data_IF_972847329406
#
_entry.id   IF_972847329406
#
_cell.length_a   1.000
_cell.length_b   1.000
_cell.length_c   1.000
_cell.angle_alpha   90.00
_cell.angle_beta   90.00
_cell.angle_gamma   90.00
#
_symmetry.space_group_name_H-M   'P 1'
#
loop_
_entity.id
_entity.type
_entity.pdbx_description
1 polymer ?
#
# COMPACT_ATOMS: atom_id res chain seq x y z
N UNK A 1 -25.90 12.18 -35.70
CA UNK A 1 -25.51 13.39 -35.46
C UNK A 1 -25.04 13.31 -34.54
N UNK A 2 -23.43 13.78 -34.28
CA UNK A 2 -22.70 14.74 -33.83
C UNK A 2 -22.76 15.52 -32.55
N UNK A 3 -21.74 15.50 -31.84
CA UNK A 3 -20.46 16.10 -31.79
C UNK A 3 -19.90 17.36 -30.73
N UNK A 4 -19.70 17.68 -30.24
CA UNK A 4 -18.52 18.57 -29.85
C UNK A 4 -19.36 19.79 -28.58
N UNK A 5 -18.47 19.31 -27.11
CA UNK A 5 -18.10 21.05 -26.62
C UNK A 5 -17.44 20.57 -25.52
N UNK A 6 -16.00 20.53 -26.32
CA UNK A 6 -14.73 20.26 -25.40
C UNK A 6 -13.84 21.73 -25.81
N UNK A 7 -14.11 22.64 -25.58
CA UNK A 7 -13.68 23.38 -26.31
C UNK A 7 -14.11 25.02 -25.45
N UNK A 8 -13.82 25.29 -24.29
CA UNK A 8 -14.27 26.51 -23.53
C UNK A 8 -13.31 26.50 -21.95
N UNK A 9 -12.14 26.66 -22.39
CA UNK A 9 -11.38 27.01 -21.05
C UNK A 9 -9.68 27.39 -21.59
N UNK A 10 -9.25 27.94 -22.68
CA UNK A 10 -8.34 28.49 -22.60
C UNK A 10 -8.72 29.45 -24.14
N UNK A 11 -8.17 31.02 -23.59
CA UNK A 11 -8.26 32.05 -24.38
C UNK A 11 -8.00 33.30 -23.15
N UNK A 12 -6.66 33.97 -23.52
CA UNK A 12 -6.15 34.85 -22.92
C UNK A 12 -5.02 35.03 -23.08
N UNK A 13 -4.00 35.38 -24.22
CA UNK A 13 -3.83 36.87 -24.69
C UNK A 13 -2.93 37.80 -24.24
N UNK A 14 -1.77 38.51 -25.25
CA UNK A 14 -0.74 38.61 -25.13
C UNK A 14 0.83 37.97 -25.62
N UNK A 15 1.31 38.35 -26.61
CA UNK A 15 1.38 39.71 -27.59
C UNK A 15 2.66 40.11 -28.24
N UNK A 16 2.89 40.35 -29.28
CA UNK A 16 4.24 40.27 -29.72
C UNK A 16 4.98 41.63 -29.56
N UNK A 17 6.57 41.73 -29.48
CA UNK A 17 7.49 43.03 -29.76
C UNK A 17 8.53 42.49 -30.10
N UNK A 18 8.69 43.19 -31.22
CA UNK A 18 9.94 42.64 -32.11
C UNK A 18 10.66 43.85 -31.78
N UNK A 19 11.54 45.05 -31.69
CA UNK A 19 12.61 45.79 -32.78
C UNK A 19 14.32 46.05 -32.02
N UNK A 20 15.00 45.67 -32.48
CA UNK A 20 16.21 47.01 -32.18
C UNK A 20 17.00 47.31 -30.95
N UNK A 21 18.53 47.12 -31.21
CA UNK A 21 19.42 47.88 -31.68
C UNK A 21 20.87 47.19 -31.38
N UNK A 22 21.77 47.87 -32.25
CA UNK A 22 23.36 47.06 -32.41
C UNK A 22 24.42 47.25 -31.95
N UNK A 23 25.66 47.42 -32.05
CA UNK A 23 27.00 47.70 -31.87
C UNK A 23 27.49 47.26 -30.77
N UNK A 24 28.80 46.58 -30.89
CA UNK A 24 30.01 46.74 -31.77
C UNK A 24 31.08 46.02 -31.18
N UNK A 25 32.12 45.76 -32.00
CA UNK A 25 33.16 45.21 -31.79
C UNK A 25 34.13 44.33 -30.64
N UNK A 26 34.97 43.60 -30.22
CA UNK A 26 36.32 43.83 -31.49
C UNK A 26 37.27 42.16 -31.10
N UNK A 27 37.09 41.53 -32.21
CA UNK A 27 38.36 40.42 -32.50
C UNK A 27 39.50 40.88 -33.04
N UNK A 28 40.83 40.62 -32.99
CA UNK A 28 40.77 39.25 -33.86
C UNK A 28 42.26 38.36 -33.34
N UNK A 29 42.64 37.66 -34.40
CA UNK A 29 43.32 36.69 -35.53
C UNK A 29 43.47 35.25 -35.11
N UNK A 30 43.25 34.68 -36.22
CA UNK A 30 44.00 33.41 -36.43
C UNK A 30 43.81 32.48 -37.87
N UNK A 31 44.25 33.60 -38.58
CA UNK A 31 43.82 32.36 -40.26
C UNK A 31 44.77 31.40 -40.17
N UNK A 32 44.59 30.38 -41.09
CA UNK A 32 45.17 29.37 -41.96
C UNK A 32 43.79 28.66 -43.28
N UNK A 33 44.36 28.86 -44.33
CA UNK A 33 43.68 28.51 -45.59
C UNK A 33 43.28 27.11 -46.04
N UNK A 34 42.40 26.78 -46.96
CA UNK A 34 42.18 26.53 -48.20
C UNK A 34 42.85 25.08 -48.62
N UNK A 35 42.32 23.66 -49.00
CA UNK A 35 41.91 23.39 -50.15
C UNK A 35 40.99 22.57 -50.58
N UNK A 36 40.45 23.00 -52.01
CA UNK A 36 39.19 21.88 -52.48
C UNK A 36 39.70 20.66 -53.09
N UNK A 37 38.92 19.30 -53.32
CA UNK A 37 38.24 18.66 -54.90
C UNK A 37 37.19 18.09 -54.62
N UNK A 38 36.51 18.22 -55.49
CA UNK A 38 35.34 17.55 -56.18
C UNK A 38 35.90 16.33 -56.72
N UNK A 39 34.24 15.45 -56.68
CA UNK A 39 33.81 15.01 -57.52
C UNK A 39 32.94 14.01 -57.06
N UNK A 40 31.21 14.24 -57.41
CA UNK A 40 30.34 13.95 -58.52
C UNK A 40 30.10 12.07 -58.22
N UNK A 41 28.86 11.97 -58.57
CA UNK A 41 28.22 10.88 -59.37
C UNK A 41 26.91 10.90 -59.19
N UNK A 42 26.04 11.58 -60.02
CA UNK A 42 24.42 11.68 -60.27
C UNK A 42 24.22 10.10 -60.69
N UNK A 43 23.03 9.86 -60.73
CA UNK A 43 21.88 9.44 -61.37
C UNK A 43 21.07 9.15 -61.48
N UNK A 44 19.47 9.96 -61.78
CA UNK A 44 18.30 10.09 -61.77
C UNK A 44 17.68 9.05 -62.24
N UNK A 45 16.03 8.01 -61.62
CA UNK A 45 15.00 8.10 -62.74
C UNK A 45 13.87 7.87 -61.53
N UNK A 46 12.85 8.26 -62.20
CA UNK A 46 11.36 8.24 -61.48
C UNK A 46 10.87 7.68 -62.41
N UNK A 47 9.71 6.41 -62.02
CA UNK A 47 8.76 6.59 -62.73
C UNK A 47 7.68 5.41 -62.17
N UNK A 48 6.34 5.11 -61.26
CA UNK A 48 4.99 4.48 -61.70
C UNK A 48 5.04 3.74 -62.02
N UNK A 49 3.94 2.88 -62.03
CA UNK A 49 2.62 2.25 -62.53
C UNK A 49 2.55 0.85 -61.61
N UNK A 50 1.13 0.52 -60.87
CA UNK A 50 0.09 -0.56 -61.15
C UNK A 50 -0.91 -0.12 -61.67
N UNK A 51 -1.71 -1.40 -62.24
CA UNK A 51 -1.40 -3.24 -62.24
C UNK A 51 -1.95 -4.05 -63.20
N UNK A 52 -2.28 -4.94 -62.98
CA UNK A 52 -4.22 -5.67 -63.38
C UNK A 52 -4.61 -6.62 -62.73
N UNK A 53 -5.78 -6.52 -62.64
CA UNK A 53 -6.99 -7.42 -62.11
C UNK A 53 -7.92 -8.34 -63.27
N UNK A 54 -8.43 -9.90 -62.26
CA UNK A 54 -9.60 -10.64 -63.20
C UNK A 54 -9.00 -11.84 -62.88
N UNK A 55 -10.28 -12.49 -62.51
CA UNK A 55 -11.74 -13.07 -62.52
C UNK A 55 -11.85 -14.13 -61.20
N UNK A 56 -12.67 -14.29 -60.80
CA UNK A 56 -14.39 -15.06 -60.73
C UNK A 56 -14.65 -15.97 -61.64
N UNK A 57 -14.72 -16.82 -60.69
CA UNK A 57 -15.88 -18.08 -61.22
C UNK A 57 -16.58 -18.31 -59.91
N UNK A 58 -18.07 -18.43 -59.95
CA UNK A 58 -19.04 -19.04 -58.89
C UNK A 58 -19.67 -20.61 -59.37
N UNK A 59 -20.14 -21.58 -58.59
CA UNK A 59 -21.67 -21.26 -58.38
C UNK A 59 -21.47 -22.68 -57.60
N UNK A 60 -22.83 -22.46 -56.56
CA UNK A 60 -24.11 -23.77 -56.69
C UNK A 60 -23.26 -24.85 -55.07
N UNK A 61 -23.87 -24.83 -53.90
CA UNK A 61 -24.86 -26.09 -53.35
C UNK A 61 -24.64 -26.64 -53.39
N UNK A 62 -24.91 -27.74 -51.93
CA UNK A 62 -24.86 -29.29 -51.62
C UNK A 62 -24.87 -29.96 -50.49
N UNK A 63 -26.04 -29.84 -49.91
CA UNK A 63 -26.33 -30.81 -48.63
C UNK A 63 -25.85 -31.81 -48.15
N UNK A 64 -25.01 -32.50 -47.33
CA UNK A 64 -25.56 -33.31 -46.24
C UNK A 64 -24.62 -33.81 -45.25
N UNK A 65 -24.50 -33.82 -43.96
CA UNK A 65 -24.58 -35.04 -43.51
C UNK A 65 -23.49 -36.08 -43.13
N UNK A 66 -22.44 -36.17 -42.09
CA UNK A 66 -22.31 -36.86 -41.11
C UNK A 66 -20.94 -37.06 -40.69
N UNK A 67 -21.13 -37.03 -39.09
CA UNK A 67 -19.86 -37.20 -38.20
C UNK A 67 -18.95 -37.83 -38.82
N UNK A 68 -17.67 -37.56 -37.79
CA UNK A 68 -16.33 -38.06 -37.50
C UNK A 68 -15.97 -37.57 -36.39
N UNK A 69 -15.64 -38.13 -35.40
CA UNK A 69 -14.87 -37.97 -34.04
C UNK A 69 -13.51 -37.44 -33.86
N UNK A 70 -12.94 -36.80 -33.20
CA UNK A 70 -11.50 -37.17 -32.98
C UNK A 70 -10.71 -35.78 -31.71
N UNK A 71 -11.29 -35.98 -30.57
CA UNK A 71 -9.77 -35.67 -29.70
C UNK A 71 -9.73 -34.20 -29.44
N UNK A 72 -10.04 -33.66 -28.38
CA UNK A 72 -9.68 -32.83 -27.88
C UNK A 72 -8.87 -32.97 -26.08
N UNK A 73 -7.63 -33.35 -26.52
CA UNK A 73 -7.24 -33.47 -25.19
C UNK A 73 -7.51 -32.49 -23.54
N UNK A 74 -8.39 -33.09 -22.79
CA UNK A 74 -8.77 -32.06 -21.51
C UNK A 74 -6.98 -32.47 -20.71
N UNK A 75 -6.31 -31.39 -20.86
CA UNK A 75 -5.58 -31.68 -19.41
C UNK A 75 -6.54 -31.33 -18.02
N UNK A 76 -6.58 -31.87 -17.13
CA UNK A 76 -6.93 -32.50 -15.41
C UNK A 76 -6.40 -31.02 -14.92
N UNK A 77 -6.89 -30.42 -14.26
CA UNK A 77 -6.16 -29.31 -13.09
C UNK A 77 -6.71 -30.01 -12.20
N UNK A 78 -5.83 -30.45 -11.58
CA UNK A 78 -6.33 -31.52 -10.12
C UNK A 78 -5.18 -30.69 -9.14
N UNK A 79 -5.66 -29.66 -8.12
CA UNK A 79 -4.99 -28.76 -7.42
C UNK A 79 -4.57 -27.28 -6.99
N UNK A 80 -5.68 -26.73 -7.24
CA UNK A 80 -5.72 -25.20 -7.19
C UNK A 80 -6.51 -25.36 -6.08
N UNK A 81 -6.16 -24.62 -4.78
CA UNK A 81 -7.01 -24.23 -3.35
C UNK A 81 -7.53 -23.01 -3.79
N UNK A 82 -9.13 -23.39 -3.72
CA UNK A 82 -10.39 -22.40 -4.12
C UNK A 82 -10.24 -21.18 -3.52
N UNK A 83 -9.31 -20.33 -2.33
CA UNK A 83 -10.09 -19.27 -1.20
C UNK A 83 -8.74 -17.86 -1.36
N UNK A 84 -8.47 -17.57 -2.74
CA UNK A 84 -7.67 -16.29 -2.75
C UNK A 84 -8.96 -15.36 -3.20
N UNK A 85 -10.00 -15.72 -3.45
CA UNK A 85 -11.00 -14.79 -4.13
C UNK A 85 -12.14 -14.81 -2.86
N UNK A 86 -12.18 -13.87 -2.35
CA UNK A 86 -13.55 -13.30 -1.85
C UNK A 86 -13.76 -11.94 -2.05
N UNK A 87 -13.97 -11.75 -2.95
CA UNK A 87 -14.48 -10.13 -3.03
C UNK A 87 -16.12 -9.73 -2.23
N UNK A 88 -15.21 -8.91 -0.98
CA UNK A 88 -16.10 -8.27 -0.10
C UNK A 88 -16.52 -6.80 -0.21
N UNK A 89 -16.44 -6.43 -1.51
CA UNK A 89 -17.70 -5.28 -2.29
C UNK A 89 -18.82 -5.17 -2.19
N UNK A 90 -19.30 -5.66 -0.88
CA UNK A 90 -21.20 -5.93 -0.95
C UNK A 90 -21.32 -4.49 -0.04
N UNK A 91 -21.71 -3.21 -0.52
CA UNK A 91 -22.49 -2.11 0.34
C UNK A 91 -23.67 -2.52 1.19
N UNK A 92 -23.69 -2.86 2.19
CA UNK A 92 -25.42 -3.24 2.48
C UNK A 92 -25.57 -1.70 3.42
N UNK A 93 -26.36 -0.71 2.23
CA UNK A 93 -27.03 0.38 2.80
C UNK A 93 -28.13 -0.17 3.75
N UNK A 94 -28.16 -0.28 5.10
CA UNK A 94 -29.35 0.00 6.08
C UNK A 94 -30.29 1.64 5.55
N UNK A 95 -31.71 1.04 5.06
CA UNK A 95 -32.52 2.60 5.27
C UNK A 95 -32.83 3.54 5.94
N UNK A 96 -32.45 4.22 6.67
CA UNK A 96 -33.41 4.94 7.34
C UNK A 96 -34.88 4.52 7.64
N UNK A 97 -35.21 4.10 8.55
CA UNK A 97 -36.77 3.80 8.92
C UNK A 97 -37.31 5.58 9.46
N UNK A 98 -38.04 6.46 8.92
CA UNK A 98 -38.49 7.22 10.01
C UNK A 98 -39.88 6.57 10.55
N UNK A 99 -39.94 6.86 12.01
CA UNK A 99 -41.03 6.49 12.82
C UNK A 99 -42.59 7.15 12.11
N UNK A 100 -43.62 6.19 11.53
CA UNK A 100 -44.91 6.67 11.45
C UNK A 100 -45.61 6.62 12.84
N UNK A 101 -46.40 7.64 13.30
CA UNK A 101 -47.26 7.58 14.46
C UNK A 101 -48.62 6.34 14.49
N UNK A 102 -49.14 6.31 14.97
CA UNK A 102 -50.39 5.31 15.33
C UNK A 102 -50.77 5.65 16.73
N UNK A 103 -52.12 6.37 17.06
CA UNK A 103 -52.86 6.51 17.89
C UNK A 103 -53.55 4.84 18.38
N UNK A 104 -53.55 5.16 20.22
CA UNK A 104 -54.44 4.77 20.90
C UNK A 104 -54.36 4.89 21.93
N UNK A 105 -55.84 5.87 22.70
CA UNK A 105 -56.05 6.44 24.00
C UNK A 105 -56.24 5.55 25.11
N UNK A 106 -55.88 5.98 26.54
CA UNK A 106 -56.70 5.97 27.26
C UNK A 106 -56.48 5.70 28.34
N UNK A 107 -56.75 7.52 29.11
CA UNK A 107 -57.25 7.38 30.51
C UNK A 107 -56.00 7.47 31.74
N UNK A 108 -56.46 8.37 32.55
CA UNK A 108 -56.42 7.97 34.12
C UNK A 108 -54.95 9.38 34.71
N UNK A 109 -55.98 10.47 34.69
CA UNK A 109 -55.28 11.38 36.02
C UNK A 109 -54.41 11.07 37.38
N UNK A 110 -53.67 11.45 38.01
CA UNK A 110 -53.48 12.73 39.19
C UNK A 110 -52.23 12.93 39.78
N UNK A 111 -52.19 14.41 39.43
CA UNK A 111 -51.11 15.57 39.86
C UNK A 111 -50.25 15.22 40.72
N UNK A 112 -49.30 16.27 40.65
CA UNK A 112 -48.16 16.72 41.66
C UNK A 112 -47.07 16.33 41.83
N UNK A 113 -45.87 16.91 42.47
CA UNK A 113 -45.13 18.01 42.34
C UNK A 113 -43.71 17.69 42.95
N UNK A 114 -43.34 19.14 42.40
CA UNK A 114 -41.77 19.29 43.10
C UNK A 114 -40.65 18.23 42.81
N UNK A 115 -39.25 18.67 42.29
CA UNK A 115 -38.25 19.76 41.80
C UNK A 115 -37.31 19.36 43.20
N UNK A 116 -36.20 19.09 42.32
CA UNK A 116 -35.19 19.70 43.27
C UNK A 116 -34.15 20.00 42.16
N UNK A 117 -33.61 20.88 42.33
CA UNK A 117 -32.55 21.79 41.83
C UNK A 117 -30.82 21.96 42.21
N UNK A 118 -30.07 21.48 41.30
CA UNK A 118 -28.52 21.59 41.67
C UNK A 118 -28.37 22.79 42.29
N UNK A 119 -27.71 23.13 43.59
CA UNK A 119 -26.44 23.71 43.40
C UNK A 119 -25.05 23.36 44.53
N UNK A 120 -23.85 23.99 43.74
CA UNK A 120 -22.58 24.04 44.95
C UNK A 120 -22.53 25.13 45.32
N UNK A 121 -21.78 25.54 46.55
CA UNK A 121 -20.12 25.82 46.54
C UNK A 121 -19.55 26.24 47.99
N UNK A 122 -18.65 26.30 48.28
CA UNK A 122 -18.10 26.48 49.45
C UNK A 122 -17.90 28.11 49.74
N UNK A 123 -17.65 28.57 51.05
CA UNK A 123 -16.38 28.92 51.07
C UNK A 123 -15.97 28.56 52.86
N UNK A 124 -14.57 29.11 53.21
CA UNK A 124 -13.68 28.60 54.22
C UNK A 124 -14.23 29.48 55.72
N UNK A 125 -13.51 28.71 56.92
CA UNK A 125 -13.89 29.55 58.40
C UNK A 125 -12.87 28.68 59.74
N UNK A 126 -12.63 29.92 60.10
CA UNK A 126 -11.06 29.41 61.16
C UNK A 126 -11.50 28.83 62.27
N UNK A 127 -10.20 28.59 62.80
CA UNK A 127 -9.99 28.07 64.49
C UNK A 127 -10.36 27.18 65.32
N UNK A 128 -9.58 26.96 66.03
CA UNK A 128 -9.48 26.86 67.73
C UNK A 128 -10.25 25.47 68.34
N UNK A 129 -9.40 24.31 68.82
CA UNK A 129 -9.67 24.42 69.74
C UNK A 129 -8.99 23.00 70.70
N UNK A 130 -7.64 23.63 71.63
CA UNK A 130 -6.41 22.12 72.33
C UNK A 130 -7.66 21.73 73.37
N UNK A 131 -7.22 20.62 73.54
CA UNK A 131 -6.88 19.95 74.86
C UNK A 131 -6.66 18.41 74.62
N UNK A 132 -5.46 18.27 75.59
CA UNK A 132 -5.08 17.00 76.36
C UNK A 132 -5.72 15.31 76.11
N UNK A 133 -5.04 14.38 76.57
CA UNK A 133 -3.71 13.89 76.63
C UNK A 133 -3.95 12.52 77.02
N UNK A 134 -2.79 12.12 77.35
CA UNK A 134 -1.99 10.72 77.88
C UNK A 134 -2.32 9.34 77.35
N UNK A 135 -1.07 9.04 77.07
CA UNK A 135 -0.32 7.39 77.81
C UNK A 135 -1.50 6.37 77.26
N UNK A 136 -0.55 5.55 76.20
CA UNK A 136 0.09 4.03 77.00
C UNK A 136 0.46 3.29 75.84
N UNK A 137 1.55 2.76 76.12
CA UNK A 137 2.27 1.20 75.39
C UNK A 137 0.91 0.68 74.67
N UNK A 138 0.70 -0.18 73.33
CA UNK A 138 2.56 -1.52 72.94
C UNK A 138 2.21 -1.83 71.93
N UNK A 139 3.39 -2.36 71.60
CA UNK A 139 3.42 -3.50 70.24
C UNK A 139 3.82 -2.95 68.62
N UNK A 140 4.68 -3.69 68.32
CA UNK A 140 5.56 -3.12 66.72
C UNK A 140 4.67 -3.82 65.56
N UNK A 141 4.61 -3.47 64.65
CA UNK A 141 3.76 -3.89 63.43
C UNK A 141 4.12 -4.95 62.77
N UNK A 142 3.00 -5.92 62.44
CA UNK A 142 3.38 -6.80 61.55
C UNK A 142 3.47 -6.66 60.67
N UNK A 143 4.78 -7.00 59.55
CA UNK A 143 5.76 -6.78 58.65
C UNK A 143 3.96 -6.93 57.12
N UNK A 144 3.64 -5.82 56.88
CA UNK A 144 2.63 -6.06 55.67
C UNK A 144 3.74 -6.66 54.68
N UNK A 145 3.21 -7.78 54.18
CA UNK A 145 3.92 -8.22 52.83
C UNK A 145 3.61 -7.23 52.19
N UNK A 146 4.97 -6.53 51.29
CA UNK A 146 4.79 -6.10 50.32
C UNK A 146 4.62 -7.19 49.34
N UNK A 147 3.40 -6.95 48.50
CA UNK A 147 2.97 -7.53 47.26
C UNK A 147 3.76 -7.12 46.70
N UNK A 148 4.85 -7.78 46.17
CA UNK A 148 6.21 -7.59 45.31
C UNK A 148 5.14 -7.00 43.90
N UNK A 149 4.44 -6.06 43.77
CA UNK A 149 4.37 -6.02 42.14
C UNK A 149 5.09 -6.37 41.04
N UNK A 150 5.04 -7.56 40.79
CA UNK A 150 5.99 -8.22 39.74
C UNK A 150 5.23 -7.32 38.46
N UNK A 151 6.14 -6.53 38.61
CA UNK A 151 6.22 -5.22 36.99
C UNK A 151 6.25 -6.44 35.94
N UNK A 152 5.57 -6.86 35.74
CA UNK A 152 5.81 -8.00 34.48
C UNK A 152 6.03 -6.89 33.38
N UNK A 153 7.76 -6.74 32.95
CA UNK A 153 7.92 -5.99 32.06
C UNK A 153 7.42 -6.81 30.75
N UNK A 154 6.04 -6.68 30.03
CA UNK A 154 5.64 -7.14 28.99
C UNK A 154 7.07 -7.00 28.02
N UNK A 155 7.35 -7.78 27.48
CA UNK A 155 8.67 -7.43 26.58
C UNK A 155 7.98 -6.64 25.46
N UNK A 156 7.95 -5.29 25.02
CA UNK A 156 7.40 -4.35 23.75
C UNK A 156 8.02 -5.06 22.77
N UNK A 157 8.01 -6.55 22.20
CA UNK A 157 8.47 -6.97 21.29
C UNK A 157 8.11 -6.95 19.97
N UNK A 158 7.04 -6.00 19.75
CA UNK A 158 6.40 -5.78 18.60
C UNK A 158 6.77 -4.04 18.46
N UNK A 159 7.15 -3.38 19.16
CA UNK A 159 7.60 -1.91 18.95
C UNK A 159 9.05 -2.25 18.34
N UNK A 160 9.75 -3.03 18.61
CA UNK A 160 11.33 -3.77 18.48
C UNK A 160 11.44 -3.89 17.37
N UNK A 161 10.34 -4.89 16.70
CA UNK A 161 10.51 -4.40 15.20
C UNK A 161 10.55 -3.72 14.04
N UNK A 162 10.45 -2.50 14.40
CA UNK A 162 10.58 -1.28 13.54
C UNK A 162 12.18 -1.06 14.05
N UNK A 163 12.95 -1.32 13.11
CA UNK A 163 14.44 -1.31 13.08
C UNK A 163 15.13 0.16 12.79
N UNK A 164 14.38 0.09 11.90
CA UNK A 164 14.85 1.75 11.21
C UNK A 164 14.31 2.54 12.35
N UNK A 165 15.73 3.33 12.33
CA UNK A 165 15.43 4.93 13.29
C UNK A 165 14.34 6.13 13.33
N UNK A 166 14.89 6.31 11.92
CA UNK A 166 13.78 7.11 11.58
C UNK A 166 12.31 6.73 11.20
N UNK A 167 11.99 5.40 11.36
CA UNK A 167 10.61 5.24 11.14
C UNK A 167 10.16 4.96 13.00
N UNK A 168 11.08 4.69 14.03
CA UNK A 168 10.85 4.79 15.20
C UNK A 168 10.40 5.85 15.28
N UNK A 169 11.54 6.88 15.53
CA UNK A 169 11.01 8.58 15.54
C UNK A 169 9.91 8.75 14.85
N UNK A 170 9.39 8.68 13.88
CA UNK A 170 8.45 9.09 13.01
C UNK A 170 6.56 8.53 13.62
N UNK A 171 6.81 7.15 13.66
CA UNK A 171 5.85 6.40 14.39
C UNK A 171 6.09 6.25 15.74
N UNK A 172 6.27 6.71 16.57
CA UNK A 172 6.72 6.97 18.22
C UNK A 172 5.40 7.35 18.63
N UNK A 173 4.69 8.85 18.30
CA UNK A 173 3.22 8.77 18.64
C UNK A 173 2.07 7.52 18.31
N UNK A 174 2.84 7.06 17.80
CA UNK A 174 1.37 5.62 17.41
C UNK A 174 1.99 4.68 18.10
N UNK A 175 3.26 4.32 18.70
CA UNK A 175 3.43 2.95 19.35
C UNK A 175 3.31 3.21 20.86
N UNK A 176 3.13 4.51 21.11
CA UNK A 176 3.50 4.75 22.77
C UNK A 176 1.98 4.45 23.08
N UNK A 177 2.06 3.83 24.69
CA UNK A 177 1.59 3.45 25.64
C UNK A 177 -0.34 4.21 26.24
N UNK A 178 0.18 6.04 25.53
CA UNK A 178 -0.67 6.65 25.80
C UNK A 178 -1.59 6.56 24.22
N UNK A 179 -1.00 6.38 22.94
CA UNK A 179 -1.94 6.01 21.50
C UNK A 179 -3.12 5.26 21.85
N UNK A 180 -4.50 6.19 21.44
CA UNK A 180 -5.28 5.34 21.87
C UNK A 180 -5.34 4.38 23.39
N UNK A 181 -5.45 4.96 24.15
CA UNK A 181 -5.23 4.36 25.53
C UNK A 181 -4.17 2.93 25.46
N UNK A 182 -3.37 2.40 24.84
CA UNK A 182 -2.58 1.60 24.79
C UNK A 182 -3.30 0.81 23.85
N UNK A 183 -3.59 1.31 22.73
CA UNK A 183 -4.05 -0.02 21.62
C UNK A 183 -2.97 -0.29 20.66
N UNK A 184 -1.72 0.01 20.78
CA UNK A 184 -0.43 -0.88 20.18
C UNK A 184 -0.40 -2.11 21.26
N UNK A 185 0.47 -1.76 21.98
CA UNK A 185 -0.03 -2.67 23.37
C UNK A 185 -0.77 -4.00 23.07
N UNK A 186 -2.20 -3.81 23.12
CA UNK A 186 -3.31 -4.44 22.78
C UNK A 186 -3.05 -5.19 21.45
N UNK A 187 -2.55 -4.84 20.30
CA UNK A 187 -2.14 -5.48 19.18
C UNK A 187 -1.11 -6.96 19.50
N UNK A 188 0.28 -6.41 20.67
CA UNK A 188 1.19 -7.26 20.72
C UNK A 188 0.48 -8.18 21.75
N UNK A 189 -0.31 -8.08 22.50
CA UNK A 189 -0.93 -8.82 23.37
C UNK A 189 -1.81 -10.23 22.78
N UNK A 190 -2.56 -9.30 21.93
CA UNK A 190 -3.90 -10.44 20.83
C UNK A 190 -2.61 -11.32 20.08
N UNK A 191 -1.50 -10.69 19.62
CA UNK A 191 -0.54 -11.84 18.38
C UNK A 191 0.24 -12.95 19.98
N UNK A 192 0.11 -12.51 20.44
CA UNK A 192 1.01 -13.26 21.79
C UNK A 192 -0.54 -14.42 22.42
N UNK A 193 -1.46 -14.00 22.58
CA UNK A 193 -2.53 -14.34 22.73
C UNK A 193 -3.14 -16.04 21.85
N UNK A 194 -2.81 -15.34 20.47
CA UNK A 194 -2.80 -16.26 19.01
C UNK A 194 -1.95 -17.03 18.95
N UNK A 195 -0.36 -17.04 19.30
CA UNK A 195 0.54 -17.97 19.67
C UNK A 195 0.45 -18.90 20.67
N UNK A 196 0.07 -18.57 21.55
CA UNK A 196 -0.31 -19.12 22.98
C UNK A 196 -1.46 -20.32 22.44
N UNK A 197 -2.66 -19.92 21.54
CA UNK A 197 -3.34 -20.93 21.58
C UNK A 197 -2.96 -22.18 20.42
N UNK A 198 -1.73 -22.17 19.63
CA UNK A 198 -0.88 -22.46 19.06
C UNK A 198 -1.45 -22.19 17.04
N UNK A 199 -1.82 -20.95 16.86
CA UNK A 199 -1.69 -20.72 15.68
C UNK A 199 -0.49 -20.37 15.38
N UNK A 200 -0.57 -19.95 13.70
CA UNK A 200 0.71 -20.07 12.74
C UNK A 200 0.42 -18.62 12.70
N UNK A 201 0.80 -17.59 13.00
CA UNK A 201 0.87 -16.26 12.15
C UNK A 201 2.34 -15.77 11.44
N UNK A 202 1.21 -15.26 10.48
CA UNK A 202 2.31 -14.98 9.10
C UNK A 202 1.86 -13.07 9.01
N UNK A 203 3.14 -12.59 8.86
CA UNK A 203 4.66 -13.11 8.03
C UNK A 203 5.06 -13.44 9.77
N UNK A 204 6.47 -13.92 9.63
CA UNK A 204 7.07 -14.29 10.55
C UNK A 204 7.63 -12.69 11.23
N UNK A 205 7.82 -12.56 12.95
CA UNK A 205 7.71 -11.72 13.64
C UNK A 205 8.88 -10.82 13.42
N UNK A 206 9.52 -10.64 12.15
CA UNK A 206 10.52 -9.86 12.03
C UNK A 206 10.62 -9.07 10.68
N UNK A 207 9.36 -10.20 10.27
CA UNK A 207 9.20 -9.31 8.70
C UNK A 207 7.53 -8.34 8.63
N UNK A 208 6.73 -8.08 10.41
CA UNK A 208 5.57 -7.85 9.95
C UNK A 208 5.87 -6.25 9.71
N UNK A 209 7.02 -5.35 10.35
CA UNK A 209 7.25 -4.31 9.66
C UNK A 209 8.11 -4.07 8.96
N UNK A 210 8.73 -4.73 7.96
CA UNK A 210 9.44 -5.16 6.66
C UNK A 210 8.91 -3.20 5.94
N UNK A 211 7.86 -3.61 5.58
CA UNK A 211 7.93 -1.83 4.89
C UNK A 211 8.25 -0.63 5.08
N UNK A 212 8.18 -0.38 6.60
CA UNK A 212 9.04 0.34 6.80
C UNK A 212 10.57 0.10 6.78
N UNK A 213 10.84 -1.10 7.24
CA UNK A 213 12.45 -1.02 7.67
C UNK A 213 13.19 -1.15 6.75
N UNK A 214 12.51 -1.63 5.26
CA UNK A 214 13.31 -1.39 4.07
C UNK A 214 13.09 -0.13 2.93
N UNK A 215 12.01 0.64 3.38
CA UNK A 215 11.89 1.72 2.70
C UNK A 215 12.40 3.26 3.28
N UNK A 216 13.84 3.71 2.80
CA UNK A 216 13.82 4.85 3.52
C UNK A 216 12.95 5.80 3.84
N UNK A 217 12.51 5.99 4.64
CA UNK A 217 12.14 7.24 5.32
C UNK A 217 11.81 8.66 4.35
N UNK A 218 12.75 9.20 4.05
CA UNK A 218 13.55 10.87 3.65
C UNK A 218 13.44 9.97 1.99
N UNK A 219 13.26 9.20 1.77
CA UNK A 219 12.69 8.81 0.14
C UNK A 219 11.61 8.62 0.02
N UNK A 220 10.77 8.43 0.72
CA UNK A 220 9.17 7.67 0.44
C UNK A 220 9.00 8.78 -0.59
N UNK A 221 7.73 7.90 -1.20
CA UNK A 221 7.72 9.18 -2.55
C UNK A 221 5.69 8.72 -2.88
N UNK A 222 6.17 6.82 -2.63
CA UNK A 222 5.30 6.25 -2.95
C UNK A 222 4.67 5.90 -2.03
N UNK A 223 2.94 5.50 -1.34
CA UNK A 223 2.29 4.72 -1.08
C UNK A 223 1.22 3.72 -1.34
N UNK A 224 1.54 2.39 -1.57
CA UNK A 224 1.12 1.57 -2.32
C UNK A 224 -0.35 0.46 -0.74
N UNK A 225 -0.99 0.32 -1.10
CA UNK A 225 -2.00 0.23 -0.13
C UNK A 225 -2.67 -1.70 -0.34
N UNK A 226 -2.32 -2.26 0.42
CA UNK A 226 -3.24 -3.27 0.08
C UNK A 226 -4.22 -4.03 1.44
N UNK A 227 -4.75 -4.90 1.42
CA UNK A 227 -5.10 -5.35 2.65
C UNK A 227 -5.10 -6.68 3.91
N UNK A 228 -4.21 -7.23 3.56
CA UNK A 228 -3.68 -8.62 4.26
C UNK A 228 -2.35 -8.70 3.88
N UNK A 229 -1.83 -9.59 4.86
CA UNK A 229 -0.59 -10.45 4.02
C UNK A 229 -1.36 -11.78 3.58
N UNK A 230 -0.57 -11.97 2.56
CA UNK A 230 -0.81 -13.31 1.87
C UNK A 230 -0.81 -14.57 2.83
N UNK A 231 -1.33 -15.50 3.03
CA UNK A 231 -1.82 -16.18 4.19
C UNK A 231 -1.32 -17.92 3.87
N UNK A 232 -0.37 -17.83 2.40
CA UNK A 232 0.08 -19.62 2.67
C UNK A 232 1.72 -19.12 3.71
N UNK A 233 2.28 -20.31 3.83
CA UNK A 233 3.11 -20.64 4.81
C UNK A 233 4.69 -20.10 3.72
N UNK A 234 5.39 -19.18 4.15
CA UNK A 234 6.79 -18.88 3.33
C UNK A 234 6.30 -17.78 1.95
N UNK A 235 4.89 -16.99 1.88
CA UNK A 235 4.42 -16.48 1.02
C UNK A 235 4.77 -14.80 1.11
N UNK A 236 4.29 -14.30 2.44
CA UNK A 236 3.84 -12.98 2.71
C UNK A 236 5.51 -13.34 3.52
N UNK A 237 6.16 -11.34 3.52
CA UNK A 237 7.64 -10.49 3.89
C UNK A 237 7.13 -9.65 4.39
N UNK A 238 5.79 -9.31 4.70
CA UNK A 238 5.20 -7.44 5.17
C UNK A 238 5.45 -6.33 4.39
N UNK A 239 5.64 -7.07 3.02
CA UNK A 239 5.26 -6.02 2.03
C UNK A 239 4.15 -6.45 1.18
N UNK A 240 3.13 -5.30 1.09
CA UNK A 240 2.04 -6.12 0.15
C UNK A 240 1.99 -6.30 -1.29
N UNK A 241 1.28 -7.37 -1.64
CA UNK A 241 1.43 -7.72 -2.93
C UNK A 241 2.52 -8.44 -3.29
N UNK A 242 3.40 -8.45 -2.89
CA UNK A 242 4.99 -9.01 -2.63
C UNK A 242 5.18 -10.75 -2.28
N UNK A 243 5.91 -11.58 -2.79
CA UNK A 243 5.79 -13.05 -2.24
C UNK A 243 7.68 -13.21 -2.34
N UNK A 244 8.11 -13.85 -1.24
CA UNK A 244 9.44 -14.66 -0.84
C UNK A 244 9.82 -15.39 -2.67
N UNK A 245 11.06 -15.04 -2.59
CA UNK A 245 11.58 -15.90 -3.49
C UNK A 245 10.95 -17.10 -3.83
N UNK A 246 10.98 -17.85 -5.07
CA UNK A 246 10.56 -19.40 -5.57
C UNK A 246 9.40 -19.22 -5.13
N UNK A 247 8.83 -18.30 -4.40
CA UNK A 247 6.89 -18.90 -4.48
C UNK A 247 6.64 -18.03 -6.00
N UNK A 248 5.08 -19.61 -6.36
CA UNK A 248 4.95 -18.70 -7.64
C UNK A 248 3.87 -17.81 -7.30
N UNK A 249 3.43 -17.00 -8.36
CA UNK A 249 3.44 -15.52 -8.60
C UNK A 249 2.00 -15.73 -8.36
N UNK A 250 1.56 -15.12 -7.16
CA UNK A 250 -0.24 -14.45 -6.85
C UNK A 250 -0.72 -14.08 -8.40
N UNK A 251 -2.09 -14.36 -8.64
CA UNK A 251 -3.03 -14.13 -9.57
C UNK A 251 -3.17 -12.89 -9.50
N UNK A 252 -2.91 -11.60 -8.63
CA UNK A 252 -3.11 -10.53 -8.64
C UNK A 252 -1.77 -9.67 -9.24
N UNK A 253 -0.82 -10.48 -8.79
CA UNK A 253 0.43 -10.09 -9.20
C UNK A 253 0.87 -10.48 -10.38
N UNK A 254 0.33 -11.37 -10.95
CA UNK A 254 0.43 -11.51 -12.48
C UNK A 254 -0.03 -11.11 -13.46
N UNK A 255 -1.28 -10.50 -12.80
CA UNK A 255 -2.37 -9.20 -13.47
C UNK A 255 -1.45 -7.66 -13.37
N UNK A 256 -0.60 -7.64 -11.77
CA UNK A 256 0.07 -6.48 -11.95
C UNK A 256 1.26 -6.07 -12.92
N UNK A 257 2.27 -7.54 -13.28
CA UNK A 257 3.24 -7.37 -14.12
C UNK A 257 2.62 -7.48 -15.32
N UNK A 258 1.03 -8.13 -15.68
CA UNK A 258 0.75 -7.93 -17.31
C UNK A 258 0.40 -6.37 -17.90
N UNK A 259 -0.43 -5.81 -16.90
CA UNK A 259 -0.25 -3.96 -16.89
C UNK A 259 0.96 -3.50 -16.75
N UNK A 260 1.74 -3.83 -16.22
CA UNK A 260 3.33 -3.08 -16.01
C UNK A 260 4.32 -3.06 -17.33
N UNK A 261 3.68 -4.23 -18.27
CA UNK A 261 4.17 -4.35 -19.42
C UNK A 261 3.76 -3.68 -20.36
N UNK A 262 2.81 -3.47 -20.64
CA UNK A 262 1.49 -2.66 -21.65
C UNK A 262 2.11 -0.97 -20.97
N UNK A 263 2.12 -0.86 -19.87
CA UNK A 263 2.29 0.42 -19.44
C UNK A 263 3.60 1.20 -19.79
N UNK A 264 4.58 0.52 -19.09
CA UNK A 264 6.13 0.71 -19.20
C UNK A 264 7.16 0.84 -20.08
N UNK A 265 7.27 1.30 -20.93
CA UNK A 265 8.26 1.06 -21.97
C UNK A 265 9.21 0.19 -21.72
N UNK A 266 9.77 -1.73 -22.59
CA UNK A 266 10.83 -2.11 -21.57
C UNK A 266 10.33 -2.72 -20.68
N UNK A 267 9.51 -2.78 -20.16
CA UNK A 267 9.27 -3.91 -18.93
C UNK A 267 9.30 -5.08 -19.13
N UNK A 268 10.43 -6.01 -18.29
CA UNK A 268 10.20 -7.10 -18.68
C UNK A 268 9.57 -7.81 -16.75
N UNK A 269 8.93 -8.74 -17.11
CA UNK A 269 8.33 -9.37 -15.84
C UNK A 269 9.29 -10.24 -15.69
N UNK A 270 9.57 -10.33 -14.51
CA UNK A 270 10.51 -11.55 -13.72
C UNK A 270 10.13 -12.72 -13.49
N UNK A 271 9.98 -13.54 -13.62
CA UNK A 271 9.80 -14.69 -12.86
C UNK A 271 9.42 -14.77 -11.43
N UNK A 272 10.03 -14.16 -10.22
CA UNK A 272 9.40 -14.03 -9.06
C UNK A 272 8.73 -13.30 -9.01
N UNK A 273 8.15 -12.95 -7.45
CA UNK A 273 7.37 -11.82 -6.78
C UNK A 273 7.74 -11.37 -5.54
N UNK A 274 9.15 -11.51 -5.45
CA UNK A 274 9.95 -10.70 -4.83
C UNK A 274 10.02 -9.15 -5.09
N UNK A 275 9.26 -7.72 -5.19
CA UNK A 275 9.62 -6.78 -4.86
C UNK A 275 9.75 -5.55 -3.87
N UNK A 276 11.05 -6.08 -3.32
CA UNK A 276 11.92 -5.45 -2.41
C UNK A 276 12.42 -3.66 -2.82
N UNK A 277 13.34 -4.55 -3.67
CA UNK A 277 13.56 -2.99 -4.79
C UNK A 277 12.81 -2.03 -5.11
N UNK A 278 11.23 -2.49 -4.77
CA UNK A 278 10.48 -0.97 -4.95
C UNK A 278 10.54 -0.38 -3.49
N UNK A 279 10.40 -0.88 -2.62
CA UNK A 279 10.51 -0.43 -1.20
C UNK A 279 11.79 0.36 -0.89
N UNK A 280 12.64 -0.22 -1.21
CA UNK A 280 14.43 0.25 -1.06
C UNK A 280 14.45 1.60 -1.85
N UNK A 281 13.33 2.15 -3.02
CA UNK A 281 13.19 2.83 -3.71
C UNK A 281 12.18 4.54 -3.56
N UNK A 282 12.16 4.31 -1.91
CA UNK A 282 10.92 4.86 -1.51
C UNK A 282 9.48 4.76 -1.57
N UNK A 283 9.06 3.45 -2.06
CA UNK A 283 7.53 2.93 -1.81
C UNK A 283 7.27 2.33 -0.55
N UNK A 284 6.40 2.77 0.06
CA UNK A 284 5.78 2.22 1.44
C UNK A 284 4.72 0.87 0.70
N UNK A 285 4.75 0.16 0.95
CA UNK A 285 3.62 -0.96 0.69
C UNK A 285 3.78 -1.68 1.71
N UNK A 286 2.34 -0.97 1.83
CA UNK A 286 1.23 -1.38 3.24
C UNK A 286 0.21 -2.36 3.25
N UNK A 287 0.00 -3.32 3.79
CA UNK A 287 -1.31 -3.66 4.20
C UNK A 287 -1.55 -3.02 5.22
N UNK A 288 -3.09 -2.56 5.28
CA UNK A 288 -4.01 -2.69 6.50
C UNK A 288 -4.40 -3.54 7.59
N UNK A 289 -3.85 -4.89 7.10
CA UNK A 289 -3.22 -5.35 8.43
C UNK A 289 -2.18 -6.27 8.29
N UNK A 290 -1.51 -6.01 9.42
CA UNK A 290 0.28 -6.71 9.12
C UNK A 290 0.12 -8.04 9.35
N UNK A 291 -0.46 -8.50 9.92
CA UNK A 291 -0.78 -10.25 10.07
C UNK A 291 -1.76 -10.91 9.62
N UNK A 292 -1.89 -12.57 9.61
CA UNK A 292 -3.12 -13.07 9.41
C UNK A 292 -2.62 -14.37 9.78
N UNK A 293 -3.36 -15.57 10.29
CA UNK A 293 -3.11 -16.81 10.64
C UNK A 293 -3.00 -17.74 9.68
N UNK A 294 -2.55 -18.51 9.45
CA UNK A 294 -1.80 -19.16 8.09
C UNK A 294 -3.17 -19.87 7.22
N UNK A 295 -3.35 -19.90 6.34
CA UNK A 295 -4.31 -20.48 5.59
C UNK A 295 -5.96 -19.89 5.70
N UNK A 296 -6.25 -18.80 6.55
CA UNK A 296 -6.88 -18.19 6.87
C UNK A 296 -7.06 -16.41 6.45
N UNK A 297 -7.40 -16.31 5.02
CA UNK A 297 -7.48 -15.17 4.65
C UNK A 297 -8.75 -13.67 5.56
N UNK A 298 -7.78 -12.63 6.16
CA UNK A 298 -8.54 -11.98 6.60
C UNK A 298 -8.81 -12.20 8.36
N UNK A 299 -8.35 -12.93 8.76
CA UNK A 299 -8.82 -13.90 9.83
C UNK A 299 -8.44 -13.07 11.05
N UNK A 300 -7.43 -11.54 10.83
CA UNK A 300 -7.53 -10.45 11.71
C UNK A 300 -7.28 -8.95 11.32
N UNK A 301 -8.50 -9.38 10.51
CA UNK A 301 -8.85 -7.99 9.81
C UNK A 301 -9.84 -7.15 10.83
N UNK A 302 -10.28 -7.78 11.84
CA UNK A 302 -11.47 -7.40 12.45
C UNK A 302 -11.06 -7.36 14.10
N UNK A 303 -10.16 -8.21 14.26
CA UNK A 303 -9.84 -8.99 15.23
C UNK A 303 -8.04 -8.52 16.39
N UNK A 304 -7.62 -7.94 15.36
CA UNK A 304 -6.03 -7.61 15.66
C UNK A 304 -6.01 -5.87 16.03
N UNK A 305 -6.79 -5.23 15.47
CA UNK A 305 -6.84 -4.24 16.10
C UNK A 305 -5.84 -3.57 14.91
N UNK A 306 -5.29 -3.93 14.35
CA UNK A 306 -3.86 -3.66 13.03
C UNK A 306 -4.72 -2.39 11.58
N UNK A 307 -5.71 -2.53 11.69
CA UNK A 307 -6.45 -1.36 10.80
C UNK A 307 -6.61 -0.23 11.06
N UNK A 308 -6.55 0.17 12.51
CA UNK A 308 -6.54 1.26 13.45
C UNK A 308 -5.27 2.04 13.73
N UNK A 309 -4.40 1.03 13.12
CA UNK A 309 -3.13 1.56 13.81
C UNK A 309 -2.23 1.95 12.19
N UNK A 310 -2.62 1.25 10.96
CA UNK A 310 -2.33 1.32 9.56
C UNK A 310 -3.24 2.82 9.23
N UNK A 311 -4.47 3.13 9.86
CA UNK A 311 -5.27 4.39 9.52
C UNK A 311 -4.42 5.36 9.79
N UNK A 312 -4.22 5.16 11.23
CA UNK A 312 -3.58 6.50 11.99
C UNK A 312 -2.13 6.82 11.08
N UNK A 313 -1.02 5.85 10.82
CA UNK A 313 -0.17 5.66 10.03
C UNK A 313 -0.69 6.56 8.50
N UNK A 314 -1.30 6.35 7.84
CA UNK A 314 -1.91 6.98 6.57
C UNK A 314 -1.93 8.39 7.00
N UNK A 315 -2.67 8.79 7.74
CA UNK A 315 -2.75 10.59 8.63
C UNK A 315 -1.81 10.56 8.96
N UNK A 316 -0.78 9.91 9.50
CA UNK A 316 0.48 11.10 10.39
C UNK A 316 1.05 11.10 9.06
N UNK A 317 1.15 10.13 7.78
CA UNK A 317 2.29 10.67 7.16
C UNK A 317 1.41 11.54 5.80
N UNK A 318 -0.07 11.27 5.55
CA UNK A 318 -0.51 12.77 5.05
C UNK A 318 -0.24 13.80 5.63
N UNK A 319 0.05 14.01 7.18
CA UNK A 319 0.29 15.61 8.14
C UNK A 319 1.59 15.84 8.19
N UNK A 320 2.13 14.57 8.76
CA UNK A 320 3.47 15.47 8.51
C UNK A 320 4.86 14.69 8.28
N UNK A 321 4.50 14.40 6.99
CA UNK A 321 5.77 13.74 5.90
C UNK A 321 6.14 14.89 5.40
N UNK A 322 7.61 14.98 5.45
CA UNK A 322 8.24 16.01 4.71
C UNK A 322 7.63 16.30 3.24
N UNK A 323 7.77 14.94 2.63
CA UNK A 323 7.61 14.85 1.42
C UNK A 323 6.28 14.92 0.65
N UNK A 324 5.67 15.29 -0.43
CA UNK A 324 5.15 15.16 -1.02
C UNK A 324 4.96 13.62 -1.73
N UNK A 325 3.50 13.32 -1.35
CA UNK A 325 3.24 11.53 -1.73
C UNK A 325 2.55 11.35 -2.75
N UNK A 326 2.75 10.35 -3.46
CA UNK A 326 1.70 9.57 -4.36
C UNK A 326 0.97 8.46 -3.91
N UNK A 327 -0.45 8.39 -3.20
CA UNK A 327 -1.00 7.45 -3.42
C UNK A 327 -1.45 6.28 -4.09
N UNK A 328 -1.50 5.19 -4.52
CA UNK A 328 -1.54 4.26 -4.95
C UNK A 328 -3.15 3.68 -4.62
N UNK A 329 -3.97 3.33 -4.32
CA UNK A 329 -5.54 2.93 -3.87
C UNK A 329 -6.13 1.95 -4.87
N UNK A 330 -5.85 1.03 -4.84
CA UNK A 330 -6.18 0.06 -5.89
C UNK A 330 -7.52 -0.93 -5.40
N UNK A 331 -8.86 -0.65 -5.90
CA UNK A 331 -9.85 -1.51 -5.28
C UNK A 331 -10.49 -0.74 -4.12
N UNK A 332 -11.96 -1.20 -4.25
CA UNK A 332 -12.55 -0.34 -3.47
C UNK A 332 -12.12 -0.78 -1.92
N UNK A 333 -11.83 -1.28 -0.90
CA UNK A 333 -10.94 -1.21 0.24
C UNK A 333 -10.09 -0.03 0.32
N UNK A 334 -8.91 -0.11 -0.60
CA UNK A 334 -7.81 1.08 -0.33
C UNK A 334 -8.28 2.42 -0.88
N UNK A 335 -9.21 2.84 -1.63
CA UNK A 335 -10.01 3.68 -2.10
C UNK A 335 -10.73 4.36 -0.52
N UNK A 336 -11.08 3.62 0.13
CA UNK A 336 -11.89 3.64 1.36
C UNK A 336 -11.30 4.50 2.42
N UNK A 337 -9.64 4.35 1.97
CA UNK A 337 -8.71 5.43 2.99
C UNK A 337 -7.96 6.76 2.29
N UNK A 338 -9.07 6.75 1.08
CA UNK A 338 -8.48 8.03 0.33
C UNK A 338 -9.51 9.24 1.89
N UNK A 339 -10.12 9.12 2.47
CA UNK A 339 -10.64 10.19 3.71
C UNK A 339 -9.37 10.45 4.56
N UNK A 340 -8.48 9.87 4.39
CA UNK A 340 -7.11 10.24 5.45
C UNK A 340 -6.06 11.06 4.71
N UNK A 341 -6.11 11.07 3.99
CA UNK A 341 -5.27 11.75 2.77
C UNK A 341 -5.72 13.13 2.41
N UNK A 342 -4.72 13.80 2.84
CA UNK A 342 -5.20 15.42 2.17
C UNK A 342 -4.55 15.47 1.06
N UNK A 343 -5.53 15.54 -0.24
CA UNK A 343 -6.11 15.38 -1.63
C UNK A 343 -5.13 16.79 -2.01
N UNK A 344 -5.41 17.86 -1.52
CA UNK A 344 -4.76 19.11 -1.30
C UNK A 344 -3.23 19.38 -1.97
N UNK A 345 -2.76 18.49 -0.70
CA UNK A 345 -1.39 18.41 -0.71
C UNK A 345 -0.72 16.92 -1.24
N UNK A 346 -1.08 15.61 -1.44
CA UNK A 346 -0.85 15.03 -2.27
C UNK A 346 -1.33 13.84 -3.60
N UNK A 347 -0.74 13.27 -4.34
CA UNK A 347 -1.66 12.71 -5.34
C UNK A 347 -1.91 11.92 -5.07
N UNK A 348 -3.69 11.31 -5.07
CA UNK A 348 -4.71 9.94 -5.46
C UNK A 348 -4.25 9.98 -6.24
N UNK A 349 -4.07 8.36 -6.84
CA UNK A 349 -4.39 7.73 -8.12
C UNK A 349 -4.98 6.30 -7.77
N UNK A 350 -6.70 6.27 -8.28
CA UNK A 350 -7.84 5.07 -7.75
C UNK A 350 -7.40 4.30 -8.91
N UNK A 351 -7.21 3.27 -8.82
CA UNK A 351 -7.67 2.14 -10.17
C UNK A 351 -8.40 0.98 -9.75
N UNK A 352 -9.43 0.17 -10.72
CA UNK A 352 -9.52 -1.54 -10.06
C UNK A 352 -8.58 -2.45 -9.40
N UNK A 353 -9.02 -3.27 -8.59
CA UNK A 353 -8.06 -4.21 -7.87
C UNK A 353 -7.48 -5.02 -9.12
N UNK A 354 -6.05 -5.42 -8.64
CA UNK A 354 -5.50 -6.45 -10.20
C UNK A 354 -6.18 -7.80 -9.78
N UNK A 355 -6.78 -7.98 -8.77
CA UNK A 355 -7.45 -9.17 -8.52
C UNK A 355 -8.29 -9.94 -9.70
N UNK A 356 -8.18 -11.32 -10.33
CA UNK A 356 -8.57 -12.00 -11.49
C UNK A 356 -10.17 -11.61 -11.36
N UNK A 357 -11.00 -11.74 -10.27
CA UNK A 357 -12.69 -10.92 -10.29
C UNK A 357 -12.87 -9.06 -10.64
N UNK A 358 -11.32 -8.42 -10.99
CA UNK A 358 -12.02 -7.34 -10.91
C UNK A 358 -10.84 -6.99 -12.52
N UNK A 359 -10.37 -7.63 -12.38
CA UNK A 359 -8.85 -6.87 -13.34
C UNK A 359 -9.19 -6.62 -14.97
N UNK A 360 -10.33 -7.08 -15.80
CA UNK A 360 -10.93 -7.06 -16.66
C UNK A 360 -12.13 -6.00 -16.76
N UNK A 361 -12.33 -5.59 -15.19
CA UNK A 361 -13.25 -4.39 -15.41
C UNK A 361 -12.58 -2.98 -15.00
N UNK A 362 -11.33 -3.19 -15.42
CA UNK A 362 -10.69 -1.80 -15.08
C UNK A 362 -9.38 -1.60 -14.49
N UNK A 363 -8.53 -2.95 -14.39
CA UNK A 363 -7.35 -2.88 -14.03
C UNK A 363 -6.31 -3.07 -15.24
N UNK A 364 -7.08 -3.37 -16.21
CA UNK A 364 -6.10 -3.57 -17.42
C UNK A 364 -6.29 -2.12 -18.61
N UNK A 365 -5.36 -1.61 -18.64
CA UNK A 365 -5.62 -0.36 -19.41
C UNK A 365 -5.00 0.83 -18.42
N UNK A 366 -5.35 0.87 -17.16
CA UNK A 366 -5.43 1.85 -16.04
C UNK A 366 -4.32 2.71 -15.64
N UNK A 367 -3.23 2.72 -16.47
CA UNK A 367 -1.56 3.22 -16.42
C UNK A 367 -1.20 3.87 -15.59
N UNK A 368 -1.15 2.71 -14.45
CA UNK A 368 -1.31 3.52 -12.93
C UNK A 368 0.52 3.93 -12.84
N UNK A 369 1.37 2.98 -13.24
CA UNK A 369 2.39 2.80 -12.80
C UNK A 369 3.10 4.20 -14.11
N UNK A 370 2.78 4.55 -15.13
CA UNK A 370 3.09 6.00 -15.84
C UNK A 370 2.75 6.63 -15.08
N UNK A 371 1.32 6.65 -14.88
CA UNK A 371 0.91 7.69 -14.65
C UNK A 371 1.25 8.66 -12.69
N UNK A 372 1.80 7.39 -11.92
CA UNK A 372 2.83 7.86 -10.72
C UNK A 372 3.95 7.83 -10.93
N UNK A 373 4.85 7.77 -12.18
CA UNK A 373 5.74 8.57 -12.69
C UNK A 373 5.73 10.24 -13.06
N UNK A 374 4.78 10.38 -13.72
CA UNK A 374 4.17 11.64 -13.96
C UNK A 374 4.09 12.60 -13.06
N UNK A 375 3.03 12.01 -11.96
CA UNK A 375 2.87 12.83 -10.85
C UNK A 375 4.35 13.12 -9.92
N UNK A 376 5.04 12.20 -9.56
CA UNK A 376 6.05 12.32 -9.19
C UNK A 376 6.99 13.27 -9.95
N UNK A 377 7.75 13.23 -11.18
CA UNK A 377 8.38 13.84 -11.97
C UNK A 377 7.35 15.46 -11.64
N UNK A 378 6.09 15.53 -11.88
CA UNK A 378 5.48 16.83 -11.55
C UNK A 378 5.73 17.60 -10.36
N UNK A 379 5.94 16.42 -9.27
CA UNK A 379 6.49 17.50 -7.65
C UNK A 379 7.90 17.33 -7.42
N UNK A 380 8.60 17.10 -8.77
CA UNK A 380 9.94 17.47 -8.46
C UNK A 380 10.65 16.01 -8.20
N UNK A 381 10.23 15.36 -7.78
CA UNK A 381 10.88 13.48 -7.30
C UNK A 381 11.42 12.80 -8.63
N UNK A 382 12.46 12.00 -8.14
CA UNK A 382 13.02 10.91 -8.93
C UNK A 382 11.60 9.52 -9.17
N UNK A 383 11.31 9.43 -10.38
CA UNK A 383 10.53 8.61 -10.66
C UNK A 383 10.98 7.32 -10.21
N UNK A 384 9.80 6.29 -10.06
CA UNK A 384 9.89 4.40 -10.04
C UNK A 384 10.72 4.19 -11.04
N UNK A 385 11.89 3.04 -10.70
CA UNK A 385 12.23 2.39 -11.77
C UNK A 385 11.73 1.24 -11.36
N UNK A 386 10.49 0.89 -12.26
CA UNK A 386 9.73 -0.11 -12.01
C UNK A 386 9.86 -2.05 -11.99
N UNK A 387 11.20 -1.40 -13.43
CA UNK A 387 11.76 -3.05 -13.52
C UNK A 387 12.55 -3.42 -12.45
N UNK A 388 11.91 -4.56 -11.92
CA UNK A 388 12.65 -5.29 -10.69
C UNK A 388 13.60 -6.15 -11.81
N UNK A 389 15.14 -6.37 -10.79
CA UNK A 389 16.11 -7.85 -11.51
C UNK A 389 15.58 -9.08 -11.71
N UNK A 390 15.84 -9.38 -12.93
CA UNK A 390 15.27 -10.80 -13.57
C UNK A 390 15.64 -11.83 -12.71
N UNK A 391 17.00 -11.68 -12.21
CA UNK A 391 17.58 -12.85 -11.57
C UNK A 391 17.75 -12.21 -9.93
N UNK A 392 17.64 -13.04 -9.11
CA UNK A 392 17.75 -12.44 -7.21
C UNK A 392 19.01 -13.25 -7.27
N UNK A 393 19.95 -12.38 -6.08
CA UNK A 393 21.48 -12.68 -5.51
C UNK A 393 20.86 -13.52 -5.18
N UNK A 394 21.51 -14.87 -5.31
CA UNK A 394 21.64 -16.39 -4.45
C UNK A 394 22.18 -16.01 -3.45
N UNK A 395 21.16 -15.85 -2.23
CA UNK A 395 21.63 -16.57 -1.13
C UNK A 395 22.62 -17.19 -1.13
N UNK A 396 24.25 -16.43 -0.57
CA UNK A 396 25.83 -17.42 -0.50
C UNK A 396 25.02 -18.08 0.85
N UNK A 397 25.05 -19.66 0.42
CA UNK A 397 25.05 -20.61 1.35
C UNK A 397 25.83 -20.23 2.16
N UNK A 398 25.29 -20.08 3.21
CA UNK A 398 26.48 -20.09 4.70
C UNK A 398 27.95 -20.99 4.40
N UNK A 399 28.78 -20.87 4.30
CA UNK A 399 30.14 -21.19 3.99
C UNK A 399 30.42 -22.62 4.92
N UNK A 400 30.27 -23.58 4.68
CA UNK A 400 30.64 -24.82 4.65
C UNK A 400 32.19 -24.91 4.67
N UNK A 401 32.75 -24.71 6.38
CA UNK A 401 34.08 -24.59 6.43
C UNK A 401 34.38 -26.23 6.36
N UNK A 402 34.89 -26.19 4.96
CA UNK A 402 35.63 -27.41 5.02
C UNK A 402 36.75 -27.66 6.08
N UNK A 403 36.27 -28.65 7.29
CA UNK A 403 37.81 -29.22 8.09
C UNK A 403 38.58 -30.17 6.86
N UNK A 404 39.33 -29.65 6.10
CA UNK A 404 40.18 -30.18 5.74
C UNK A 404 41.31 -30.60 6.76
N UNK A 405 41.19 -31.47 7.20
CA UNK A 405 42.65 -31.98 8.06
C UNK A 405 43.26 -32.41 7.36
N UNK A 406 44.71 -31.76 7.68
CA UNK A 406 45.77 -31.98 7.28
C UNK A 406 46.78 -32.66 8.17
N UNK A 407 46.77 -34.17 8.27
CA UNK A 407 47.36 -34.46 8.62
C UNK A 407 48.64 -34.64 8.38
N UNK A 408 49.73 -33.67 9.54
CA UNK A 408 51.25 -33.96 9.20
C UNK A 408 51.41 -35.34 10.02
N UNK A 409 52.31 -36.63 9.20
CA UNK A 409 53.03 -37.64 9.68
C UNK A 409 54.52 -36.92 9.59
N UNK A 410 55.32 -37.84 11.05
CA UNK A 410 56.68 -37.99 11.00
C UNK A 410 57.57 -38.15 10.20
#
# INVERSE_FOLDING_TARGET
MQRTLFDFMWKGNGGNMADAAAAALVTPGGERKRQLSSTLNENTAIRTSSPPRKQVKDHCEGSLSRTCTAELQSDRWNGASRDDAIDLDASLSVPLARPTCVQHEHGGAVDEAEHISRCTAAPAGTATHASSGKDSSTAPPLRSFATTTTTTSSSRWLAGRITSPEWRSFLAPLTTDSWRNGAFLRIERFLDDEREKGRVILPPAADIFNAFNSCPLRSLKVVLLGQDPYHDLNQAHGLCFSVLPDVPLPPSLRNIYKELTADIAGFQAPAHGYLQSWSEQGMLMLNATLTVEAHKANSHSKTSGWSSFTDAVIQHLSQHHPNRLVFLLWGGYAQQKKKLIDASRHVILESVHPSPLSANRGWFGCRCFSACNEALQAMGHLPMRWQLPLTLPRCADGGEQGRGGEKERP
#
